data_IF_988824194229
#
_entry.id   IF_988824194229
#
_cell.length_a   1.000
_cell.length_b   1.000
_cell.length_c   1.000
_cell.angle_alpha   90.00
_cell.angle_beta   90.00
_cell.angle_gamma   90.00
#
_symmetry.space_group_name_H-M   'P 1'
#
loop_
_entity.id
_entity.type
_entity.pdbx_description
1 polymer ?
#
# COMPACT_ATOMS: atom_id res chain seq x y z
N UNK A 1 -30.31 -32.57 7.95
CA UNK A 1 -29.33 -32.82 9.04
C UNK A 1 -28.69 -31.78 9.47
N UNK A 2 -29.17 -30.97 10.48
CA UNK A 2 -28.58 -30.01 11.29
C UNK A 2 -28.47 -28.56 10.38
N UNK A 3 -29.70 -27.67 10.06
CA UNK A 3 -29.06 -26.16 10.18
C UNK A 3 -28.51 -25.80 11.12
N UNK A 4 -27.21 -24.91 11.01
CA UNK A 4 -26.56 -24.45 12.05
C UNK A 4 -26.70 -22.48 12.27
N UNK A 5 -28.10 -22.88 13.07
CA UNK A 5 -28.50 -21.49 13.28
C UNK A 5 -27.73 -20.99 14.66
N UNK A 6 -26.36 -20.44 14.31
CA UNK A 6 -25.69 -20.05 15.17
C UNK A 6 -26.57 -18.47 16.07
N UNK A 7 -27.01 -18.73 17.08
CA UNK A 7 -27.42 -17.70 17.65
C UNK A 7 -27.10 -16.59 18.06
N UNK A 8 -26.92 -15.33 17.87
CA UNK A 8 -26.41 -14.39 17.89
C UNK A 8 -25.92 -13.89 19.77
N UNK A 9 -25.06 -13.38 19.53
CA UNK A 9 -24.66 -13.37 21.13
C UNK A 9 -25.66 -11.90 21.98
N UNK A 10 -26.08 -12.08 22.83
CA UNK A 10 -27.04 -10.70 23.57
C UNK A 10 -26.33 -9.38 23.24
N UNK A 11 -24.97 -8.98 23.40
CA UNK A 11 -24.37 -7.96 23.31
C UNK A 11 -24.01 -7.30 22.03
N UNK A 12 -24.27 -8.04 21.27
CA UNK A 12 -24.39 -7.37 19.74
C UNK A 12 -25.49 -6.78 19.15
N UNK A 13 -26.38 -6.83 19.93
CA UNK A 13 -27.95 -6.23 19.56
C UNK A 13 -27.85 -4.97 19.47
N UNK A 14 -27.73 -4.13 20.10
CA UNK A 14 -27.12 -2.55 20.00
C UNK A 14 -26.05 -2.46 18.77
N UNK A 15 -25.21 -2.99 18.21
CA UNK A 15 -24.98 -2.38 16.99
C UNK A 15 -25.44 -2.50 15.75
N UNK A 16 -25.99 -1.28 15.01
CA UNK A 16 -26.50 -1.62 14.30
C UNK A 16 -26.14 -0.10 13.33
N UNK A 17 -25.65 -0.83 11.98
CA UNK A 17 -25.09 0.55 11.60
C UNK A 17 -26.60 0.97 11.14
N UNK A 18 -26.73 2.23 10.98
CA UNK A 18 -28.21 2.67 10.25
C UNK A 18 -28.09 3.37 9.09
N UNK A 19 -27.60 2.39 8.00
CA UNK A 19 -27.61 2.97 7.05
C UNK A 19 -28.53 2.60 6.13
N UNK A 20 -29.35 2.77 5.52
CA UNK A 20 -30.22 2.66 4.43
C UNK A 20 -29.47 2.51 3.24
N UNK A 21 -29.65 1.04 2.72
CA UNK A 21 -29.42 1.09 1.41
C UNK A 21 -29.64 1.56 0.13
N UNK A 22 -28.58 2.76 -0.34
CA UNK A 22 -28.69 4.02 -1.27
C UNK A 22 -28.94 3.00 -2.77
N UNK A 23 -30.55 3.13 -2.86
CA UNK A 23 -31.02 2.60 -4.10
C UNK A 23 -31.12 3.81 -5.30
N UNK A 24 -29.72 3.97 -5.68
CA UNK A 24 -29.58 4.49 -7.57
C UNK A 24 -28.02 3.73 -7.92
N UNK A 25 -28.77 4.12 -9.57
CA UNK A 25 -27.59 3.13 -9.98
C UNK A 25 -26.27 4.08 -10.10
N UNK A 26 -25.41 2.91 -9.57
CA UNK A 26 -23.90 3.01 -10.02
C UNK A 26 -23.61 4.14 -11.19
N UNK A 27 -22.61 5.41 -9.91
CA UNK A 27 -21.93 5.89 -10.29
C UNK A 27 -20.17 5.74 -10.16
N UNK A 28 -20.35 4.76 -11.22
CA UNK A 28 -18.62 4.29 -11.44
C UNK A 28 -17.73 5.76 -11.70
N UNK A 29 -17.29 6.74 -10.63
CA UNK A 29 -16.68 7.37 -11.10
C UNK A 29 -15.40 7.22 -11.87
N UNK A 30 -15.35 7.21 -13.03
CA UNK A 30 -14.09 6.72 -13.96
C UNK A 30 -12.54 7.50 -13.35
N UNK A 31 -11.84 6.71 -12.77
CA UNK A 31 -10.59 7.04 -12.37
C UNK A 31 -9.45 7.33 -13.89
N UNK A 32 -9.50 8.26 -14.13
CA UNK A 32 -8.88 8.38 -14.98
C UNK A 32 -7.24 8.89 -14.88
N UNK A 33 -5.93 8.21 -15.20
CA UNK A 33 -4.91 8.08 -15.27
C UNK A 33 -4.52 8.06 -16.48
N UNK A 34 -4.09 9.21 -17.12
CA UNK A 34 -3.79 9.46 -19.01
C UNK A 34 -2.16 8.38 -19.02
N UNK A 35 -1.40 8.52 -17.73
CA UNK A 35 -0.14 8.16 -17.84
C UNK A 35 -0.56 6.91 -17.72
N UNK A 36 -1.05 5.62 -17.19
CA UNK A 36 -1.57 4.32 -17.72
C UNK A 36 -1.75 3.84 -18.89
N UNK A 37 -2.45 5.02 -20.32
CA UNK A 37 -2.53 4.67 -20.94
C UNK A 37 -0.68 4.68 -21.64
N UNK A 38 0.02 5.11 -21.68
CA UNK A 38 1.16 4.94 -22.12
C UNK A 38 2.32 3.83 -21.81
N UNK A 39 1.87 3.28 -20.63
CA UNK A 39 2.54 1.96 -19.97
C UNK A 39 1.49 1.07 -20.64
N UNK A 40 0.36 0.92 -20.91
CA UNK A 40 -0.48 0.07 -21.88
C UNK A 40 0.08 -0.22 -23.17
N UNK A 41 0.07 1.19 -23.18
CA UNK A 41 0.43 0.36 -24.70
C UNK A 41 2.01 0.16 -25.15
N UNK A 42 2.91 0.32 -24.41
CA UNK A 42 3.84 -0.51 -24.43
C UNK A 42 3.69 -2.10 -24.30
N UNK A 43 3.03 -2.33 -23.80
CA UNK A 43 2.20 -3.84 -24.02
C UNK A 43 2.86 -4.11 -22.09
N UNK A 44 1.29 -4.87 -21.38
CA UNK A 44 2.00 -5.76 -20.31
C UNK A 44 2.72 -6.79 -20.40
N UNK A 45 3.11 -7.81 -21.35
CA UNK A 45 3.94 -8.61 -21.62
C UNK A 45 5.10 -8.37 -21.80
N UNK A 46 5.89 -7.02 -21.62
CA UNK A 46 7.35 -6.73 -21.08
C UNK A 46 8.31 -7.51 -20.06
N UNK A 47 7.66 -7.38 -18.83
CA UNK A 47 7.73 -8.25 -17.95
C UNK A 47 7.47 -10.10 -18.08
N UNK A 48 8.28 -10.89 -18.32
CA UNK A 48 8.07 -12.40 -18.52
C UNK A 48 8.83 -13.44 -17.65
N UNK A 49 9.88 -13.01 -16.90
CA UNK A 49 11.17 -13.68 -16.24
C UNK A 49 11.55 -12.46 -15.28
N UNK A 50 12.48 -13.22 -14.36
CA UNK A 50 13.01 -12.11 -13.23
C UNK A 50 14.05 -11.12 -13.88
N UNK A 51 14.32 -12.03 -15.36
CA UNK A 51 15.81 -10.97 -15.91
C UNK A 51 15.21 -9.81 -16.84
N UNK A 52 14.35 -9.95 -16.66
CA UNK A 52 13.39 -8.63 -17.34
C UNK A 52 12.16 -7.63 -15.87
N UNK A 53 12.03 -8.18 -15.06
CA UNK A 53 11.83 -7.76 -13.90
C UNK A 53 12.34 -6.27 -13.48
N UNK A 54 11.66 -4.71 -13.74
CA UNK A 54 12.16 -4.05 -12.91
C UNK A 54 12.68 -4.23 -11.56
N UNK A 55 11.47 -5.06 -10.71
CA UNK A 55 11.57 -5.13 -9.72
C UNK A 55 12.80 -6.18 -8.83
N UNK A 56 12.66 -6.78 -9.43
CA UNK A 56 14.08 -7.88 -9.15
C UNK A 56 15.58 -7.00 -10.00
N UNK A 57 15.29 -5.87 -10.73
CA UNK A 57 16.64 -5.33 -11.04
C UNK A 57 17.02 -3.57 -10.22
N UNK A 58 15.74 -3.72 -9.61
CA UNK A 58 15.84 -2.81 -8.51
C UNK A 58 17.10 -2.69 -7.30
N UNK A 59 17.09 -3.56 -6.87
CA UNK A 59 17.80 -3.80 -5.30
C UNK A 59 19.28 -3.78 -5.97
N UNK A 60 19.42 -3.98 -6.96
CA UNK A 60 21.04 -4.28 -7.52
C UNK A 60 21.69 -3.06 -7.85
N UNK A 61 20.99 -1.98 -7.73
CA UNK A 61 21.14 -0.50 -8.05
C UNK A 61 21.62 0.13 -7.15
N UNK A 62 21.91 1.56 -7.01
CA UNK A 62 21.74 1.73 -6.08
C UNK A 62 20.16 2.95 -5.38
N UNK A 63 20.06 2.80 -3.97
CA UNK A 63 18.96 3.25 -3.82
C UNK A 63 18.58 4.37 -4.72
N UNK A 64 18.98 5.32 -4.73
CA UNK A 64 18.56 6.67 -5.48
C UNK A 64 17.92 6.11 -6.89
N UNK A 65 18.69 5.54 -7.70
CA UNK A 65 18.66 4.85 -9.11
C UNK A 65 17.13 4.02 -9.09
N UNK A 66 17.08 3.27 -7.92
CA UNK A 66 15.75 2.43 -7.56
C UNK A 66 14.55 3.30 -7.12
N UNK A 67 14.80 4.60 -6.50
CA UNK A 67 13.78 5.42 -5.90
C UNK A 67 13.71 4.06 -4.08
N UNK A 68 14.31 3.29 -3.67
CA UNK A 68 14.43 2.32 -2.92
C UNK A 68 14.52 3.37 -1.77
N UNK A 69 13.54 3.36 -0.69
CA UNK A 69 13.29 4.26 0.73
C UNK A 69 13.97 3.48 1.72
N UNK A 70 13.55 1.94 1.74
CA UNK A 70 14.15 1.31 2.91
C UNK A 70 13.83 -0.14 2.29
N UNK A 71 15.13 -0.40 2.86
CA UNK A 71 15.36 -2.61 2.93
C UNK A 71 14.96 -3.05 4.10
N UNK A 72 14.72 -4.27 4.23
CA UNK A 72 14.49 -5.17 4.99
C UNK A 72 15.02 -6.47 4.63
N UNK A 73 14.73 -7.22 5.59
CA UNK A 73 15.28 -8.89 4.98
C UNK A 73 14.95 -9.52 4.01
N UNK A 74 13.59 -9.50 3.82
CA UNK A 74 12.88 -10.21 2.72
C UNK A 74 12.30 -9.35 1.64
N UNK A 75 11.60 -8.29 1.84
CA UNK A 75 10.75 -7.39 1.39
C UNK A 75 11.80 -5.91 1.21
N UNK A 76 11.35 -5.12 0.60
CA UNK A 76 12.01 -3.84 0.67
C UNK A 76 10.77 -2.49 0.15
N UNK A 77 11.18 -1.34 0.14
CA UNK A 77 10.28 -0.62 0.07
C UNK A 77 10.90 0.83 -0.98
N UNK A 78 9.77 0.85 -2.24
CA UNK A 78 10.09 1.75 -2.90
C UNK A 78 9.01 2.91 -3.28
N UNK A 79 9.68 3.88 -4.00
CA UNK A 79 8.46 4.99 -4.68
C UNK A 79 7.86 4.84 -6.05
N UNK A 80 6.88 4.69 -6.19
CA UNK A 80 6.14 4.31 -7.53
C UNK A 80 6.74 5.63 -8.38
N UNK A 81 7.19 5.43 -9.69
CA UNK A 81 7.85 6.40 -10.61
C UNK A 81 6.52 7.28 -11.25
N UNK A 82 5.48 6.49 -11.30
CA UNK A 82 4.37 6.99 -11.42
C UNK A 82 2.86 7.40 -10.51
N UNK A 83 3.54 7.67 -9.78
CA UNK A 83 2.64 7.92 -8.36
C UNK A 83 1.14 8.93 -8.68
N UNK A 84 -0.04 8.12 -7.32
CA UNK A 84 -1.41 8.62 -7.77
C UNK A 84 -1.70 9.72 -6.73
N UNK A 85 -0.33 10.38 -5.76
CA UNK A 85 -0.12 11.10 -5.41
C UNK A 85 1.40 11.05 -4.26
N UNK A 86 2.04 12.37 -4.20
CA UNK A 86 3.55 12.45 -3.60
C UNK A 86 3.59 11.40 -2.30
N UNK A 87 4.45 10.91 -2.35
CA UNK A 87 4.74 9.75 -1.46
C UNK A 87 3.88 8.40 -1.31
N UNK A 88 3.72 8.19 -2.89
CA UNK A 88 2.71 6.83 -3.21
C UNK A 88 4.16 5.86 -2.86
N UNK A 89 4.21 5.16 -2.27
CA UNK A 89 4.79 3.56 -2.03
C UNK A 89 3.97 2.66 -2.52
N UNK A 90 5.47 1.04 -2.80
CA UNK A 90 5.63 0.31 -3.08
C UNK A 90 5.90 -0.64 -2.09
N UNK A 91 5.63 -1.66 -1.42
CA UNK A 91 6.38 -2.95 -0.54
C UNK A 91 6.29 -4.05 -1.89
N UNK A 92 7.76 -4.27 -1.89
CA UNK A 92 7.76 -5.65 -2.53
C UNK A 92 8.84 -7.00 -1.55
N UNK A 93 8.54 -7.90 -2.13
CA UNK A 93 9.42 -8.97 -1.55
C UNK A 93 10.54 -8.88 -3.05
N UNK A 94 11.27 -8.97 -2.34
CA UNK A 94 13.08 -9.55 -3.22
C UNK A 94 12.79 -10.61 -4.10
N UNK A 95 12.12 -11.78 -3.41
CA UNK A 95 12.04 -12.94 -3.63
C UNK A 95 10.94 -12.53 -5.14
N UNK A 96 11.16 -13.18 -6.58
CA UNK A 96 9.99 -12.72 -7.91
C UNK A 96 8.54 -13.99 -7.67
N UNK A 97 7.76 -13.13 -6.72
CA UNK A 97 6.54 -14.16 -6.93
C UNK A 97 5.53 -12.91 -7.73
N UNK A 98 4.38 -13.56 -7.84
CA UNK A 98 3.60 -13.23 -8.56
C UNK A 98 1.95 -12.74 -7.76
N UNK A 99 2.11 -13.76 -6.63
CA UNK A 99 0.69 -13.75 -5.41
C UNK A 99 0.84 -13.37 -4.22
N UNK A 100 -0.09 -12.87 -3.79
CA UNK A 100 0.02 -12.97 -2.16
C UNK A 100 0.30 -14.02 -1.42
N UNK A 101 -0.50 -15.26 -1.83
CA UNK A 101 -0.55 -16.48 -1.39
C UNK A 101 0.56 -17.46 -1.70
N UNK A 102 1.82 -16.41 -2.49
CA UNK A 102 3.06 -17.40 -2.80
C UNK A 102 3.73 -16.80 -1.68
N UNK A 103 3.68 -16.18 -1.19
CA UNK A 103 4.46 -15.42 0.02
C UNK A 103 4.39 -16.42 1.01
N UNK A 104 5.88 -16.23 1.44
CA UNK A 104 6.09 -16.95 3.62
C UNK A 104 5.67 -16.19 4.14
N UNK A 105 5.84 -16.97 5.79
CA UNK A 105 5.07 -16.34 6.59
C UNK A 105 6.17 -15.12 6.83
N UNK A 106 7.22 -15.85 6.94
CA UNK A 106 8.09 -14.47 7.34
C UNK A 106 8.01 -13.17 5.96
N UNK A 107 7.99 -13.57 4.86
CA UNK A 107 8.02 -11.79 3.92
C UNK A 107 6.39 -11.93 4.16
N UNK A 108 5.63 -12.53 4.46
CA UNK A 108 3.79 -11.80 4.86
C UNK A 108 4.00 -10.96 5.93
N UNK A 109 4.87 -11.00 7.13
CA UNK A 109 4.94 -10.71 8.56
C UNK A 109 5.66 -9.10 8.05
N UNK A 110 6.85 -9.46 7.38
CA UNK A 110 7.81 -8.08 7.13
C UNK A 110 7.04 -7.29 6.38
N UNK A 111 6.48 -7.44 4.99
CA UNK A 111 5.34 -7.00 4.46
C UNK A 111 4.43 -5.96 4.99
N UNK A 112 3.69 -6.80 5.95
CA UNK A 112 3.07 -5.88 6.67
C UNK A 112 3.37 -5.01 7.36
N UNK A 113 4.66 -5.94 8.15
CA UNK A 113 5.50 -4.08 8.87
C UNK A 113 6.06 -3.39 8.28
N UNK A 114 6.52 -3.54 6.74
CA UNK A 114 7.16 -2.36 6.12
C UNK A 114 5.96 -1.60 5.86
N UNK A 115 4.56 -2.04 5.61
CA UNK A 115 3.16 -1.27 4.92
C UNK A 115 2.92 -0.30 6.09
N UNK A 116 3.03 -0.62 7.22
CA UNK A 116 2.28 -0.16 8.55
C UNK A 116 3.85 1.14 8.57
N UNK A 117 4.93 0.92 8.68
CA UNK A 117 5.72 1.76 8.96
C UNK A 117 5.69 2.93 7.70
N UNK A 118 5.75 2.56 6.33
CA UNK A 118 5.29 3.31 5.20
C UNK A 118 3.92 4.19 5.74
N UNK A 119 3.16 3.87 6.54
CA UNK A 119 2.02 5.10 6.73
C UNK A 119 2.67 5.42 7.96
N UNK A 120 3.23 5.26 8.81
CA UNK A 120 4.07 5.95 9.70
C UNK A 120 4.88 7.09 9.34
N UNK A 121 6.06 6.50 8.54
CA UNK A 121 6.86 7.85 7.57
C UNK A 121 6.35 8.81 6.89
N UNK A 122 4.77 8.19 6.12
CA UNK A 122 4.14 9.33 5.53
C UNK A 122 3.62 9.93 6.38
N UNK A 123 2.93 9.82 7.45
CA UNK A 123 2.43 10.79 8.24
C UNK A 123 3.48 11.92 8.85
N UNK A 124 4.60 11.52 9.26
CA UNK A 124 5.57 12.53 10.25
C UNK A 124 6.09 13.55 8.35
N UNK A 125 6.58 13.25 7.46
CA UNK A 125 7.26 13.58 6.26
C UNK A 125 6.30 14.49 5.61
N UNK A 126 4.95 14.41 5.65
CA UNK A 126 4.28 14.74 4.41
C UNK A 126 2.63 15.02 5.06
N UNK A 127 2.31 14.64 6.63
CA UNK A 127 1.10 15.20 7.05
C UNK A 127 -0.04 14.73 6.49
N UNK A 128 0.16 13.04 5.65
CA UNK A 128 -0.76 12.48 5.39
C UNK A 128 -2.12 11.97 6.26
N UNK A 129 -3.04 12.24 5.58
CA UNK A 129 -4.53 12.65 6.61
C UNK A 129 -5.48 11.07 6.41
N UNK A 130 -5.26 10.31 5.53
CA UNK A 130 -5.28 8.87 5.35
C UNK A 130 -4.70 8.44 4.39
N UNK A 131 -4.96 6.37 4.01
CA UNK A 131 -4.48 6.32 3.28
C UNK A 131 -5.07 4.93 2.29
N UNK A 132 -5.01 4.74 1.46
CA UNK A 132 -5.56 3.84 0.49
C UNK A 132 -4.40 2.75 0.45
N UNK A 133 -4.44 1.36 0.90
CA UNK A 133 -3.49 0.24 0.63
C UNK A 133 -4.34 -0.47 -0.21
N UNK A 134 -3.56 -1.17 -1.41
CA UNK A 134 -4.28 -2.68 -1.92
C UNK A 134 -3.13 -2.98 -2.91
N UNK A 135 -3.46 -4.29 -3.05
CA UNK A 135 -2.82 -4.77 -4.63
C UNK A 135 -3.36 -5.17 -5.36
N UNK A 136 -2.99 -5.10 -6.67
CA UNK A 136 -3.79 -5.47 -7.68
C UNK A 136 -3.16 -6.88 -8.34
N UNK A 137 -3.92 -7.97 -8.38
CA UNK A 137 -3.73 -9.43 -8.21
C UNK A 137 -4.15 -10.00 -9.71
N UNK A 138 -2.78 -10.38 -10.35
CA UNK A 138 -3.10 -11.23 -11.62
C UNK A 138 -3.09 -10.07 -12.84
N UNK A 139 -3.48 -10.42 -13.75
CA UNK A 139 -3.25 -9.93 -15.74
C UNK A 139 -4.83 -9.05 -15.67
N UNK A 140 -5.46 -9.97 -14.75
CA UNK A 140 -7.04 -9.06 -15.28
C UNK A 140 -8.04 -8.38 -13.35
N UNK A 141 -6.73 -8.69 -12.47
CA UNK A 141 -6.85 -7.31 -11.46
C UNK A 141 -6.09 -5.87 -11.61
N UNK A 142 -5.55 -6.18 -13.05
CA UNK A 142 -5.00 -4.67 -13.26
C UNK A 142 -3.60 -4.47 -12.46
N UNK A 143 -2.92 -5.42 -12.56
CA UNK A 143 -1.55 -5.54 -12.16
C UNK A 143 -0.81 -4.68 -13.12
N UNK A 144 -0.05 -3.89 -13.19
CA UNK A 144 0.94 -3.37 -14.17
C UNK A 144 1.88 -4.10 -13.99
N UNK A 145 2.72 -4.89 -13.02
CA UNK A 145 3.43 -5.79 -13.04
C UNK A 145 3.06 -7.03 -12.36
N UNK A 146 1.87 -7.63 -13.61
CA UNK A 146 1.80 -9.12 -12.52
C UNK A 146 2.81 -10.25 -12.13
N UNK A 147 3.73 -9.80 -12.80
CA UNK A 147 4.38 -11.19 -12.11
C UNK A 147 5.55 -11.42 -11.36
N UNK A 148 5.28 -10.03 -10.68
CA UNK A 148 5.77 -9.62 -8.85
C UNK A 148 4.85 -8.61 -8.40
N UNK A 149 4.61 -9.37 -7.09
CA UNK A 149 3.50 -8.79 -6.07
C UNK A 149 4.29 -7.53 -5.86
N UNK A 150 3.34 -6.49 -5.59
CA UNK A 150 3.60 -5.14 -5.23
C UNK A 150 2.61 -4.76 -4.45
N UNK A 151 2.45 -4.31 -2.94
CA UNK A 151 1.57 -3.11 -2.11
C UNK A 151 1.48 -1.93 -2.19
N UNK A 152 0.56 -1.27 -2.93
CA UNK A 152 0.46 -0.15 -2.83
C UNK A 152 0.61 0.94 -1.95
N UNK A 153 1.09 1.50 -1.44
CA UNK A 153 0.64 2.65 -0.24
C UNK A 153 0.58 3.68 -0.77
N UNK A 154 -0.77 4.47 -0.97
CA UNK A 154 -1.49 5.87 -1.52
C UNK A 154 -1.42 6.97 -0.02
N UNK A 155 -0.97 7.96 -0.08
CA UNK A 155 -1.40 9.03 0.90
C UNK A 155 -2.39 9.79 0.46
N UNK A 156 -3.39 10.10 1.37
CA UNK A 156 -4.48 10.70 0.65
C UNK A 156 -4.66 12.09 1.72
N UNK A 157 -4.88 13.10 1.08
CA UNK A 157 -4.96 14.77 1.70
C UNK A 157 -6.07 15.58 1.54
N UNK A 158 -6.94 15.85 2.30
CA UNK A 158 -7.90 17.00 2.36
C UNK A 158 -8.12 17.34 0.68
N UNK A 159 -8.96 16.97 -0.47
CA UNK A 159 -9.24 17.80 -1.43
C UNK A 159 -8.21 17.46 -2.23
N UNK A 160 -7.27 16.05 -1.86
CA UNK A 160 -6.35 15.58 -3.41
C UNK A 160 -7.45 15.49 -4.65
N UNK A 161 -8.49 14.98 -4.61
CA UNK A 161 -9.57 14.53 -5.87
C UNK A 161 -10.44 16.01 -6.02
N UNK A 162 -9.59 17.14 -7.08
CA UNK A 162 -9.85 18.06 -7.10
C UNK A 162 -9.76 18.42 -8.81
N UNK A 163 -10.35 19.73 -9.31
CA UNK A 163 -11.51 19.65 -10.61
C UNK A 163 -10.08 19.29 -11.44
N UNK A 164 -8.60 19.49 -11.36
CA UNK A 164 -7.59 19.58 -12.42
C UNK A 164 -6.90 17.94 -13.01
N UNK A 165 -7.07 16.37 -12.00
CA UNK A 165 -7.16 15.74 -13.01
C UNK A 165 -8.09 15.12 -13.40
N UNK A 166 -10.05 15.42 -12.95
CA UNK A 166 -10.74 15.56 -13.86
C UNK A 166 -11.02 16.52 -14.96
N UNK A 167 -10.46 17.57 -15.31
CA UNK A 167 -10.85 18.26 -16.59
C UNK A 167 -9.92 18.61 -16.88
N UNK A 168 -8.50 18.67 -16.75
CA UNK A 168 -7.11 19.00 -17.54
C UNK A 168 -6.59 17.70 -17.69
N UNK A 169 -6.94 16.33 -16.64
CA UNK A 169 -6.31 15.17 -16.97
C UNK A 169 -4.55 15.15 -16.47
N UNK A 170 -4.75 16.39 -15.46
CA UNK A 170 -3.43 16.99 -15.00
C UNK A 170 -3.51 16.88 -13.78
N UNK A 171 -2.51 16.39 -12.84
CA UNK A 171 -2.19 16.55 -11.34
C UNK A 171 -0.84 17.27 -11.19
N UNK A 172 -0.92 17.88 -10.55
CA UNK A 172 -0.07 18.98 -10.07
C UNK A 172 0.78 18.42 -8.62
N UNK A 173 1.71 17.71 -8.65
CA UNK A 173 2.97 17.54 -7.68
C UNK A 173 3.87 18.42 -7.43
N UNK A 174 3.92 18.60 -6.14
CA UNK A 174 4.35 20.30 -5.56
C UNK A 174 5.66 19.66 -5.12
N UNK A 175 6.34 18.38 -5.26
CA UNK A 175 7.68 17.91 -4.66
C UNK A 175 7.72 16.89 -5.56
N UNK A 176 9.56 17.05 -5.80
CA UNK A 176 10.03 15.83 -7.01
C UNK A 176 9.96 14.60 -6.59
N UNK A 177 10.18 13.49 -7.13
CA UNK A 177 10.50 12.50 -6.50
C UNK A 177 11.66 11.98 -5.95
N UNK A 178 12.91 12.76 -6.16
CA UNK A 178 13.98 12.57 -5.99
C UNK A 178 13.96 13.06 -4.23
N UNK A 179 13.62 14.14 -4.19
CA UNK A 179 13.49 15.04 -3.31
C UNK A 179 12.13 14.25 -1.86
N UNK A 180 11.44 13.92 -2.33
CA UNK A 180 10.41 12.76 -1.85
C UNK A 180 10.95 11.65 -1.27
N UNK A 181 12.06 11.22 -2.00
CA UNK A 181 12.39 9.99 -1.96
C UNK A 181 13.74 9.96 -0.80
N UNK A 182 14.36 11.13 -0.74
CA UNK A 182 15.47 11.09 0.40
C UNK A 182 14.51 11.85 1.28
N UNK A 183 13.50 12.53 1.80
CA UNK A 183 12.87 12.94 2.70
C UNK A 183 12.03 11.33 3.87
N UNK A 184 11.61 10.70 2.49
CA UNK A 184 11.23 9.44 3.22
C UNK A 184 12.14 8.41 3.78
N UNK A 185 13.48 8.42 2.88
CA UNK A 185 14.12 7.40 3.56
C UNK A 185 15.08 8.25 4.67
N UNK A 186 15.20 9.01 4.93
CA UNK A 186 15.94 10.01 6.11
C UNK A 186 15.26 10.37 7.34
N UNK A 187 13.79 9.94 7.53
CA UNK A 187 12.88 9.43 8.08
C UNK A 187 12.57 8.12 8.53
N UNK A 188 12.57 7.15 7.85
CA UNK A 188 12.40 5.78 8.14
C UNK A 188 12.82 5.37 9.09
N UNK A 189 13.90 5.11 9.61
CA UNK A 189 14.83 5.31 11.12
C UNK A 189 14.12 5.67 12.04
N UNK A 190 13.32 6.67 12.12
CA UNK A 190 12.56 7.40 13.62
C UNK A 190 11.14 6.66 12.94
N UNK A 191 10.49 7.02 11.88
CA UNK A 191 9.48 6.30 12.22
C UNK A 191 9.56 4.50 12.51
N UNK A 192 10.36 3.96 12.35
CA UNK A 192 10.25 2.71 12.72
C UNK A 192 10.68 2.55 14.23
N UNK A 193 11.41 3.28 14.38
CA UNK A 193 11.42 3.38 16.07
C UNK A 193 9.80 4.09 16.96
N UNK A 194 9.59 5.07 16.21
CA UNK A 194 7.88 5.08 16.35
C UNK A 194 6.47 3.95 17.20
N UNK A 195 7.06 3.19 15.49
CA UNK A 195 6.01 1.90 15.18
C UNK A 195 6.55 1.23 16.46
N UNK A 196 7.84 0.50 16.55
CA UNK A 196 7.77 -0.48 17.43
C UNK A 196 7.89 -0.35 19.07
N UNK A 197 8.14 1.67 19.26
CA UNK A 197 7.60 1.83 20.70
C UNK A 197 6.17 1.32 20.46
N UNK A 198 5.01 1.80 19.90
CA UNK A 198 3.75 1.77 19.89
C UNK A 198 3.62 0.07 20.09
N UNK A 199 4.35 -0.74 19.65
CA UNK A 199 3.87 -2.00 19.13
C UNK A 199 4.36 -2.67 20.72
N UNK A 200 5.04 -1.90 21.37
CA UNK A 200 5.61 -2.62 22.88
C UNK A 200 4.84 -2.21 23.68
N UNK A 201 3.80 -1.24 23.47
CA UNK A 201 2.93 -0.59 24.62
C UNK A 201 1.73 -1.15 24.73
N UNK A 202 1.38 -1.46 23.14
CA UNK A 202 0.05 -1.93 23.08
C UNK A 202 0.18 -3.78 23.20
N UNK A 203 1.44 -4.55 23.21
CA UNK A 203 0.98 -6.60 23.20
C UNK A 203 1.04 -5.71 25.20
N UNK A 204 1.72 -5.16 25.74
CA UNK A 204 1.44 -5.58 27.12
C UNK A 204 0.09 -4.84 27.91
N UNK A 205 -0.97 -4.40 26.86
CA UNK A 205 -2.19 -4.33 27.23
C UNK A 205 -3.53 -5.67 27.18
N UNK A 206 -2.67 -6.51 26.42
CA UNK A 206 -3.30 -7.48 26.42
C UNK A 206 -3.21 -8.89 27.58
N UNK A 207 -1.91 -8.79 27.96
CA UNK A 207 -1.40 -9.65 28.65
C UNK A 207 -1.60 -9.12 30.37
N UNK A 208 -2.40 -8.50 30.66
CA UNK A 208 -2.84 -7.98 31.56
C UNK A 208 -4.09 -8.38 31.96
N UNK A 209 -5.06 -8.40 30.78
CA UNK A 209 -6.41 -8.48 30.92
C UNK A 209 -6.43 -10.57 31.40
N UNK A 210 -5.58 -11.31 31.10
CA UNK A 210 -5.57 -12.63 31.10
C UNK A 210 -5.28 -13.27 31.75
N UNK A 211 -4.83 -12.02 33.12
CA UNK A 211 -4.15 -12.92 34.07
C UNK A 211 -5.10 -12.28 35.80
N UNK A 212 -6.49 -12.04 35.15
CA UNK A 212 -7.63 -11.89 35.94
C UNK A 212 -8.73 -13.16 36.26
N UNK A 213 -8.41 -14.27 35.45
CA UNK A 213 -9.37 -15.14 36.08
C UNK A 213 -8.44 -16.85 36.53
#
# INVERSE_FOLDING_TARGET
>A
MTDNQQTPHPEDAEVTDGFELPGTPDRLDRLWTPHRMAYVKRGQGQVKDEASCPFCAGPSRSDEDSLIVARGEHCYVLMNLYPYNPGHLLVCPYRHVPDYTDLTIEETAEFGRLSQIGMVVLRRVSRAQGYNLGMNQGKVGGAGIAAHLHQHIVPRFGGDGNFMPIIAQTKALTQTLAEMRELIAEDWPEATQEFDHHQSQSGHQTDAADRSQ
#
